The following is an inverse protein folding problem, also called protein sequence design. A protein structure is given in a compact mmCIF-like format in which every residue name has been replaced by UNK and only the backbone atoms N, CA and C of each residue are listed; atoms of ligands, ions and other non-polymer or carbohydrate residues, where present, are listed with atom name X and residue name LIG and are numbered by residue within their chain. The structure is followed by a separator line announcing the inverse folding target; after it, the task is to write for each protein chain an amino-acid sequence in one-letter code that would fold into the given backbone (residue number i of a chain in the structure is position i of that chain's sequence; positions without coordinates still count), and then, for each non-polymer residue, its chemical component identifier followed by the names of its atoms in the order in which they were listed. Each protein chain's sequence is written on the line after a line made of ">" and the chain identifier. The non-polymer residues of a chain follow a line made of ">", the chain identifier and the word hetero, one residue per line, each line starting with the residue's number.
data_IF_963553090468
#
_entry.id   IF_963553090468
#
_cell.length_a   1.000
_cell.length_b   1.000
_cell.length_c   1.000
_cell.angle_alpha   90.00
_cell.angle_beta   90.00
_cell.angle_gamma   90.00
#
_symmetry.space_group_name_H-M   'P 1'
#
loop_
_entity.id
_entity.type
_entity.pdbx_description
1 polymer ?
#
# COMPACT_ATOMS: atom_id res chain seq x y z
N UNK A 1 27.50 -15.82 13.58
CA UNK A 1 26.33 -15.95 13.67
C UNK A 1 25.33 -14.93 14.15
N UNK A 2 24.42 -14.66 13.69
CA UNK A 2 23.55 -13.78 13.83
C UNK A 2 23.21 -13.17 15.54
N UNK A 3 23.11 -12.08 16.01
CA UNK A 3 22.93 -12.31 16.97
C UNK A 3 21.66 -12.31 17.18
N UNK A 4 20.83 -13.47 18.09
CA UNK A 4 19.63 -13.41 18.74
C UNK A 4 18.95 -12.21 19.24
N UNK A 5 17.94 -12.39 19.00
CA UNK A 5 16.86 -10.50 19.95
C UNK A 5 17.15 -11.57 21.21
N UNK A 6 17.07 -10.72 22.17
CA UNK A 6 17.67 -10.81 23.71
C UNK A 6 16.74 -10.63 24.33
N UNK A 7 15.47 -9.87 23.74
CA UNK A 7 14.34 -9.09 24.37
C UNK A 7 13.39 -9.69 23.65
N UNK A 8 11.63 -8.88 24.22
CA UNK A 8 10.66 -9.28 23.69
C UNK A 8 10.67 -7.69 23.13
N UNK A 9 10.26 -7.54 21.91
CA UNK A 9 10.04 -6.34 21.19
C UNK A 9 8.66 -5.41 21.61
N UNK A 10 7.49 -6.60 22.21
CA UNK A 10 6.38 -5.66 22.97
C UNK A 10 6.92 -4.76 24.02
N UNK A 11 7.24 -6.16 24.94
CA UNK A 11 7.43 -5.44 26.74
C UNK A 11 8.69 -5.30 27.08
N UNK A 12 9.50 -5.21 26.05
CA UNK A 12 11.33 -4.93 26.44
C UNK A 12 11.81 -5.73 27.61
N UNK A 13 11.37 -7.00 27.89
CA UNK A 13 12.02 -7.74 28.99
C UNK A 13 12.77 -8.83 27.90
N UNK A 14 13.36 -9.21 28.89
CA UNK A 14 14.47 -10.87 28.68
C UNK A 14 13.49 -11.88 27.98
N UNK A 15 14.07 -11.66 26.67
CA UNK A 15 12.97 -12.74 25.70
C UNK A 15 13.43 -14.41 26.81
N UNK A 16 12.60 -15.12 27.20
CA UNK A 16 12.34 -16.42 28.46
C UNK A 16 11.84 -17.25 27.30
N UNK A 17 10.22 -17.06 27.28
CA UNK A 17 9.32 -17.96 26.60
C UNK A 17 8.71 -17.01 25.28
N UNK A 18 9.40 -17.29 24.33
CA UNK A 18 8.59 -16.70 23.15
C UNK A 18 9.43 -17.07 21.65
N UNK A 19 8.86 -16.23 20.51
CA UNK A 19 9.25 -16.90 19.43
C UNK A 19 10.13 -15.70 18.56
N UNK A 20 10.80 -15.95 17.57
CA UNK A 20 11.40 -14.80 16.76
C UNK A 20 10.73 -14.81 15.01
N UNK A 21 9.87 -13.91 14.75
CA UNK A 21 9.09 -14.08 13.79
C UNK A 21 10.68 -13.92 12.72
N UNK A 22 9.81 -14.34 11.53
CA UNK A 22 10.83 -14.24 10.07
C UNK A 22 10.87 -12.65 9.79
N UNK A 23 10.42 -11.92 10.10
CA UNK A 23 10.73 -10.29 10.20
C UNK A 23 11.72 -9.66 11.04
N UNK A 24 12.57 -10.92 12.22
CA UNK A 24 13.60 -10.68 13.10
C UNK A 24 13.12 -10.12 14.45
N UNK A 25 11.71 -9.52 14.85
CA UNK A 25 11.17 -9.07 15.68
C UNK A 25 10.66 -10.25 16.65
N UNK A 26 11.17 -10.00 17.52
CA UNK A 26 10.77 -11.12 18.80
C UNK A 26 9.92 -10.91 19.74
N UNK A 27 8.68 -12.00 20.32
CA UNK A 27 7.65 -11.96 21.48
C UNK A 27 7.82 -12.85 22.08
N UNK A 28 7.43 -12.75 23.14
CA UNK A 28 6.52 -13.44 24.49
C UNK A 28 5.59 -14.21 23.92
N UNK A 29 5.22 -15.29 23.92
CA UNK A 29 3.93 -15.53 23.12
C UNK A 29 2.71 -15.12 23.97
N UNK A 30 2.88 -15.09 24.94
CA UNK A 30 1.41 -14.12 25.49
C UNK A 30 1.27 -12.31 24.75
N UNK A 31 2.55 -11.59 25.00
CA UNK A 31 2.54 -10.37 24.12
C UNK A 31 2.30 -10.65 22.71
N UNK A 32 2.93 -11.81 22.28
CA UNK A 32 1.89 -11.90 20.49
C UNK A 32 0.95 -11.81 20.29
N UNK A 33 0.38 -12.78 21.64
CA UNK A 33 -1.40 -12.88 21.23
C UNK A 33 -1.49 -11.93 21.59
N UNK A 34 -1.76 -10.75 22.46
CA UNK A 34 -2.04 -9.17 22.71
C UNK A 34 -1.91 -8.54 21.59
N UNK A 35 -1.32 -8.71 20.40
CA UNK A 35 -1.23 -8.05 19.63
C UNK A 35 -1.52 -8.90 18.35
N UNK A 36 -2.47 -9.86 18.82
CA UNK A 36 -3.40 -10.75 17.63
C UNK A 36 -2.61 -11.56 16.83
N UNK A 37 -1.15 -12.08 17.17
CA UNK A 37 -0.10 -12.66 16.15
C UNK A 37 -0.02 -11.51 14.93
N UNK A 38 0.06 -10.03 15.06
CA UNK A 38 0.61 -9.35 14.24
C UNK A 38 1.45 -8.87 14.82
N UNK A 39 2.85 -8.52 13.95
CA UNK A 39 4.02 -7.83 14.09
C UNK A 39 3.98 -6.70 14.20
N UNK A 40 3.41 -5.79 15.05
CA UNK A 40 3.30 -4.31 15.45
C UNK A 40 4.34 -3.57 14.24
N UNK A 41 5.50 -3.97 14.48
CA UNK A 41 6.83 -3.04 13.33
C UNK A 41 6.70 -2.72 12.42
N UNK A 42 5.80 -4.45 11.25
CA UNK A 42 5.58 -4.54 10.40
C UNK A 42 4.28 -3.78 10.06
N UNK A 43 3.62 -3.94 11.16
CA UNK A 43 1.95 -3.18 10.73
C UNK A 43 2.38 -1.81 10.51
N UNK A 44 3.55 -1.25 11.49
CA UNK A 44 3.78 0.22 11.26
C UNK A 44 4.52 0.53 10.19
N UNK A 45 5.41 -0.63 9.45
CA UNK A 45 6.08 0.00 8.88
C UNK A 45 5.46 -0.17 6.80
N UNK A 46 4.43 -1.13 7.11
CA UNK A 46 3.18 -1.39 5.93
C UNK A 46 2.51 0.08 5.84
N UNK A 47 1.73 0.41 6.96
CA UNK A 47 0.52 1.72 7.03
C UNK A 47 1.76 2.96 6.92
N UNK A 48 2.85 3.24 6.94
CA UNK A 48 4.09 4.43 6.39
C UNK A 48 3.86 4.08 4.82
N UNK A 49 4.20 2.81 4.69
CA UNK A 49 4.47 3.06 2.91
C UNK A 49 3.30 3.06 2.53
N UNK A 50 2.10 2.35 2.65
CA UNK A 50 1.07 2.66 1.91
C UNK A 50 0.53 4.05 1.69
N UNK A 51 0.66 4.63 3.04
CA UNK A 51 0.22 6.09 3.17
C UNK A 51 1.30 6.99 2.15
N UNK A 52 2.58 6.56 2.21
CA UNK A 52 3.29 7.83 1.29
C UNK A 52 3.35 7.33 -0.22
N UNK A 53 2.36 5.87 -0.62
CA UNK A 53 2.55 5.51 -2.48
C UNK A 53 1.25 6.27 -2.55
N UNK A 54 -0.29 6.24 -1.19
CA UNK A 54 -1.07 6.51 -1.96
C UNK A 54 -1.15 8.19 -2.17
N UNK A 55 -0.49 8.91 -1.20
CA UNK A 55 -0.57 10.01 -0.97
C UNK A 55 0.52 10.89 -2.27
N UNK A 56 1.49 9.78 -2.73
CA UNK A 56 2.47 10.51 -3.89
C UNK A 56 1.79 10.31 -4.98
N UNK A 57 0.67 8.75 -5.20
CA UNK A 57 -0.66 9.33 -6.55
C UNK A 57 -1.11 10.18 -6.64
N UNK A 58 -1.92 10.53 -5.44
CA UNK A 58 -3.35 11.72 -5.21
C UNK A 58 -2.83 12.67 -5.79
N UNK A 59 -1.08 12.98 -5.04
CA UNK A 59 -0.32 14.29 -5.67
C UNK A 59 -0.07 14.11 -7.36
N UNK A 60 -0.05 13.03 -8.15
CA UNK A 60 0.37 13.26 -9.65
C UNK A 60 -1.31 13.40 -9.74
N UNK A 61 -2.42 13.09 -9.27
CA UNK A 61 -3.22 13.12 -9.67
C UNK A 61 -4.30 14.65 -9.48
N UNK A 62 -3.72 15.26 -8.67
CA UNK A 62 -4.12 16.80 -8.41
C UNK A 62 -3.16 17.66 -9.34
N UNK A 63 -1.55 17.31 -9.76
CA UNK A 63 -1.42 18.32 -10.48
C UNK A 63 -1.65 17.99 -12.26
N UNK A 64 -2.64 17.41 -12.48
CA UNK A 64 -2.93 17.01 -13.55
C UNK A 64 -1.82 15.75 -14.32
N UNK A 65 -3.07 15.32 -15.46
CA UNK A 65 -2.50 14.25 -16.36
C UNK A 65 -0.94 15.11 -17.24
N UNK A 66 -0.69 16.48 -16.95
CA UNK A 66 0.66 17.39 -17.47
C UNK A 66 1.81 16.56 -17.45
N UNK A 67 1.94 15.31 -18.17
CA UNK A 67 3.33 14.59 -18.56
C UNK A 67 3.07 13.47 -19.11
N UNK A 68 1.66 13.25 -19.92
CA UNK A 68 1.63 12.22 -21.09
C UNK A 68 2.25 12.62 -22.32
N UNK A 69 3.69 13.16 -22.32
CA UNK A 69 4.46 13.92 -23.66
C UNK A 69 4.12 12.42 -24.12
N UNK A 70 3.56 12.38 -25.13
CA UNK A 70 3.04 11.41 -26.49
C UNK A 70 4.32 10.59 -27.08
N UNK A 71 5.60 10.83 -26.60
CA UNK A 71 6.81 10.53 -27.11
C UNK A 71 7.38 9.17 -27.28
N UNK A 72 6.16 8.29 -26.88
CA UNK A 72 6.16 6.78 -27.25
C UNK A 72 5.26 6.26 -28.49
N UNK A 73 4.73 6.94 -28.72
CA UNK A 73 3.72 6.34 -30.21
C UNK A 73 4.55 6.25 -30.96
N UNK A 74 5.30 5.68 -31.47
CA UNK A 74 6.31 5.28 -32.83
C UNK A 74 5.12 4.87 -33.96
N UNK A 75 4.85 6.04 -34.80
CA UNK A 75 4.17 6.04 -35.73
C UNK A 75 4.03 4.58 -36.60
N UNK A 76 2.68 3.84 -36.76
CA UNK A 76 1.84 3.42 -37.99
C UNK A 76 0.56 3.83 -38.34
N UNK A 77 0.98 4.47 -39.75
CA UNK A 77 -0.57 5.17 -40.27
C UNK A 77 -1.44 4.14 -40.59
N UNK A 78 -2.48 4.02 -39.95
CA UNK A 78 -3.55 3.85 -41.56
C UNK A 78 -4.89 4.50 -40.82
N UNK A 79 -5.58 5.40 -41.64
CA UNK A 79 -6.50 5.91 -41.46
C UNK A 79 -7.96 4.75 -41.72
N UNK A 80 -8.72 4.97 -40.73
CA UNK A 80 -10.60 4.65 -40.73
C UNK A 80 -11.01 5.14 -39.86
N UNK A 81 -12.31 5.83 -40.54
CA UNK A 81 -13.23 6.68 -40.40
C UNK A 81 -14.52 5.61 -39.61
N UNK A 82 -14.65 5.90 -38.38
CA UNK A 82 -16.17 5.61 -37.92
C UNK A 82 -16.62 5.54 -36.64
N UNK A 83 -17.27 6.71 -36.46
CA UNK A 83 -18.18 6.83 -35.23
C UNK A 83 -18.15 7.26 -34.40
N UNK A 84 -18.29 8.39 -33.64
CA UNK A 84 -17.89 8.70 -31.73
C UNK A 84 -19.28 7.45 -31.19
N UNK A 85 -19.03 6.66 -30.76
CA UNK A 85 -19.67 5.83 -29.63
C UNK A 85 -19.57 6.53 -28.21
N UNK A 86 -20.45 7.46 -27.97
CA UNK A 86 -20.62 8.10 -26.61
C UNK A 86 -20.66 6.49 -25.80
N UNK A 87 -20.01 6.24 -25.06
CA UNK A 87 -20.44 4.93 -23.87
C UNK A 87 -19.31 4.71 -22.92
N UNK A 88 -18.45 5.68 -22.47
CA UNK A 88 -17.76 5.66 -21.65
C UNK A 88 -17.60 6.04 -20.13
N UNK A 89 -19.24 6.71 -19.98
CA UNK A 89 -19.13 7.82 -18.87
C UNK A 89 -19.55 6.80 -17.67
N UNK A 90 -19.95 6.03 -17.68
CA UNK A 90 -20.30 5.14 -16.68
C UNK A 90 -19.14 4.38 -15.73
N UNK A 91 -18.13 3.65 -16.19
CA UNK A 91 -17.52 2.89 -16.20
C UNK A 91 -16.32 4.14 -14.91
N UNK A 92 -16.16 5.13 -15.65
CA UNK A 92 -15.31 6.61 -14.86
C UNK A 92 -15.85 6.53 -13.41
N UNK A 93 -17.14 6.90 -13.41
CA UNK A 93 -17.98 6.79 -12.01
C UNK A 93 -17.91 5.77 -11.17
N UNK A 94 -17.79 4.48 -11.19
CA UNK A 94 -17.59 3.31 -10.48
C UNK A 94 -16.44 3.60 -10.52
N UNK A 95 -15.23 3.57 -10.93
CA UNK A 95 -14.04 3.56 -9.94
C UNK A 95 -13.68 4.78 -9.62
N UNK A 96 -14.53 6.26 -9.89
CA UNK A 96 -14.11 6.72 -8.55
C UNK A 96 -14.27 6.72 -7.45
N UNK A 97 -16.11 6.18 -7.38
CA UNK A 97 -16.25 5.73 -6.27
C UNK A 97 -15.60 4.41 -5.41
N UNK A 98 -15.04 3.71 -6.09
CA UNK A 98 -13.92 2.36 -5.39
C UNK A 98 -12.98 3.31 -4.94
N UNK A 99 -12.32 4.15 -5.36
CA UNK A 99 -11.17 4.63 -5.31
C UNK A 99 -11.11 5.02 -3.99
N UNK A 100 -12.57 6.56 -3.99
CA UNK A 100 -12.92 6.70 -2.52
C UNK A 100 -12.94 6.20 -1.34
N UNK A 101 -13.80 4.93 -1.40
CA UNK A 101 -13.92 3.76 -0.52
C UNK A 101 -12.36 2.76 -0.12
N UNK A 102 -11.77 2.77 -1.10
CA UNK A 102 -10.29 2.59 -0.34
C UNK A 102 -9.36 3.45 0.30
N UNK A 103 -9.25 4.87 -0.73
CA UNK A 103 -8.42 5.56 0.48
C UNK A 103 -9.49 6.24 2.08
N UNK A 104 -11.12 5.85 1.90
CA UNK A 104 -11.28 5.75 3.91
C UNK A 104 -10.79 4.55 4.49
N UNK A 105 -10.76 3.56 3.88
CA UNK A 105 -10.19 2.28 4.52
C UNK A 105 -8.67 2.70 4.57
N UNK A 106 -7.88 3.09 3.94
CA UNK A 106 -6.68 3.33 4.60
C UNK A 106 -6.30 4.65 5.28
N UNK A 107 -7.13 6.02 5.34
CA UNK A 107 -7.04 6.89 6.22
C UNK A 107 -7.67 6.69 7.70
N UNK A 108 -8.76 5.09 7.92
CA UNK A 108 -8.94 4.88 9.43
C UNK A 108 -7.96 3.47 9.73
N UNK A 109 -7.33 3.29 8.91
CA UNK A 109 -6.17 1.98 9.38
C UNK A 109 -5.76 2.16 10.64
#
# INVERSE_FOLDING_TARGET
>A
MPLLPDSCDYCRKKLDNGEILICEYSYHFKCYQMIEYGCHHCDEYYKCKIYSNVNSFLNQLEKGLNVFTSDEQDKTSTEENETVEEMETNGSQEVHAELLIALIHVNTW
#
